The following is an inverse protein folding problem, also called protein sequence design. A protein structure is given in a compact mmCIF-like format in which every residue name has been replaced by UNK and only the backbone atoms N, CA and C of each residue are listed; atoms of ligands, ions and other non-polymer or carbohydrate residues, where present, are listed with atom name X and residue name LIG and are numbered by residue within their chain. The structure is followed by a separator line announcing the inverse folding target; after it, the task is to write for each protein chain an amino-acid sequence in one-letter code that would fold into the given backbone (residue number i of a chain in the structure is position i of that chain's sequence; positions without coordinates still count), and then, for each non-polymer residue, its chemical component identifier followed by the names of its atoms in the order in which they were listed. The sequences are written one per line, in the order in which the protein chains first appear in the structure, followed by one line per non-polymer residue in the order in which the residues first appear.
data_IF_741996533221
#
_entry.id   IF_741996533221
#
_cell.length_a   1.000
_cell.length_b   1.000
_cell.length_c   1.000
_cell.angle_alpha   90.00
_cell.angle_beta   90.00
_cell.angle_gamma   90.00
#
_symmetry.space_group_name_H-M   'P 1'
#
loop_
_entity.id
_entity.type
_entity.pdbx_description
1 polymer ?
#
# COMPACT_ATOMS: atom_id res chain seq x y z
N UNK A 1 -6.30 30.68 -4.44
CA UNK A 1 -5.25 29.40 -4.49
C UNK A 1 -5.07 28.68 -2.99
N UNK A 2 -6.27 27.78 -3.06
CA UNK A 2 -6.33 26.95 -1.20
C UNK A 2 -5.07 26.18 -1.20
N UNK A 3 -4.33 26.25 -0.77
CA UNK A 3 -3.26 25.45 -0.37
C UNK A 3 -3.92 24.78 0.83
N UNK A 4 -4.08 23.74 0.44
CA UNK A 4 -4.20 22.68 1.87
C UNK A 4 -2.87 22.45 2.12
N UNK A 5 -2.61 23.67 3.45
CA UNK A 5 -1.33 23.26 4.16
C UNK A 5 -1.16 22.35 5.04
N UNK A 6 -2.51 21.52 5.49
CA UNK A 6 -2.40 20.44 6.25
C UNK A 6 -3.81 20.43 6.09
N UNK A 7 -3.45 18.37 6.66
CA UNK A 7 -4.74 18.03 6.66
C UNK A 7 -4.67 16.75 7.93
N UNK A 8 -5.91 16.86 8.65
CA UNK A 8 -6.04 15.84 9.83
C UNK A 8 -6.74 14.11 8.88
N UNK A 9 -5.69 13.32 9.04
CA UNK A 9 -6.31 11.74 8.00
C UNK A 9 -6.94 11.04 8.86
N UNK A 10 -7.69 10.57 8.89
CA UNK A 10 -8.67 9.83 9.88
C UNK A 10 -9.54 8.59 8.98
N UNK A 11 -9.38 8.21 8.14
CA UNK A 11 -9.89 7.05 7.18
C UNK A 11 -10.44 6.15 7.59
N UNK A 12 -11.82 5.82 7.44
CA UNK A 12 -11.83 4.22 7.62
C UNK A 12 -11.23 3.01 6.82
N UNK A 13 -10.70 2.13 7.08
CA UNK A 13 -9.35 1.58 6.17
C UNK A 13 -10.67 0.64 5.14
N UNK A 14 -11.84 0.06 6.17
CA UNK A 14 -12.66 -0.26 5.76
C UNK A 14 -14.07 0.14 4.69
N UNK A 15 -13.96 -0.49 3.90
CA UNK A 15 -15.60 0.28 3.25
C UNK A 15 -16.44 -0.35 3.28
N UNK A 16 -16.39 -1.98 3.66
CA UNK A 16 -17.75 -2.79 3.59
C UNK A 16 -17.20 -3.71 4.04
N UNK A 17 -18.32 -4.68 4.84
CA UNK A 17 -18.06 -5.78 5.64
C UNK A 17 -19.21 -7.13 4.51
N UNK A 18 -18.02 -7.96 4.32
CA UNK A 18 -19.31 -9.03 3.51
C UNK A 18 -19.87 -10.09 4.78
N UNK A 19 -20.96 -9.83 4.99
CA UNK A 19 -21.69 -10.73 5.46
C UNK A 19 -21.16 -12.35 5.30
N UNK A 20 -21.00 -12.57 6.56
CA UNK A 20 -20.70 -14.14 6.07
C UNK A 20 -21.36 -15.12 7.19
N UNK A 21 -21.90 -14.30 8.74
CA UNK A 21 -22.42 -14.75 9.32
C UNK A 21 -23.86 -16.15 9.04
N UNK A 22 -24.32 -16.10 8.13
CA UNK A 22 -25.40 -16.63 7.15
C UNK A 22 -24.72 -18.35 7.43
N UNK A 23 -23.27 -18.21 7.06
CA UNK A 23 -22.01 -19.24 7.08
C UNK A 23 -21.75 -20.04 8.12
N UNK A 24 -22.07 -19.03 9.22
CA UNK A 24 -21.13 -19.36 10.20
C UNK A 24 -19.74 -18.94 10.41
N UNK A 25 -19.11 -18.34 9.33
CA UNK A 25 -18.01 -17.29 9.63
C UNK A 25 -17.99 -16.17 9.85
N UNK A 26 -16.96 -15.69 10.71
CA UNK A 26 -16.66 -13.87 10.98
C UNK A 26 -16.93 -13.60 9.63
N UNK A 27 -17.78 -12.37 9.72
CA UNK A 27 -17.82 -11.27 8.31
C UNK A 27 -16.27 -10.83 8.03
N UNK A 28 -16.40 -10.49 6.47
CA UNK A 28 -15.53 -10.49 5.96
C UNK A 28 -15.27 -8.81 5.57
N UNK A 29 -13.97 -7.78 6.16
CA UNK A 29 -14.19 -6.57 5.76
C UNK A 29 -13.12 -6.64 4.19
N UNK A 30 -13.82 -5.43 3.60
CA UNK A 30 -12.92 -5.14 2.17
C UNK A 30 -12.76 -3.82 2.71
N UNK A 31 -11.12 -3.82 2.55
CA UNK A 31 -10.17 -2.88 3.03
C UNK A 31 -9.88 -1.71 1.24
N UNK A 32 -9.65 -0.41 1.19
CA UNK A 32 -9.61 0.17 0.24
C UNK A 32 -8.22 -0.47 -0.58
N UNK A 33 -7.16 -0.98 0.58
CA UNK A 33 -6.09 -1.37 -0.07
C UNK A 33 -6.11 -2.52 -0.73
N UNK A 34 -6.81 -3.33 -0.61
CA UNK A 34 -7.16 -4.58 -1.32
C UNK A 34 -8.09 -4.31 -2.37
N UNK A 35 -8.95 -3.79 -2.50
CA UNK A 35 -10.02 -3.02 -3.81
C UNK A 35 -9.18 -2.64 -4.91
N UNK A 36 -8.17 -1.34 -4.04
CA UNK A 36 -7.40 -0.84 -5.16
C UNK A 36 -6.60 -1.52 -6.03
N UNK A 37 -5.98 -2.39 -4.74
CA UNK A 37 -5.19 -3.84 -5.45
C UNK A 37 -5.47 -4.47 -6.46
N UNK A 38 -6.86 -4.69 -6.42
CA UNK A 38 -7.58 -5.57 -7.29
C UNK A 38 -7.83 -4.98 -8.33
N UNK A 39 -8.55 -3.72 -8.46
CA UNK A 39 -8.30 -2.80 -9.94
C UNK A 39 -7.33 -2.75 -10.57
N UNK A 40 -5.96 -2.90 -10.02
CA UNK A 40 -4.54 -2.58 -10.59
C UNK A 40 -4.76 -3.64 -11.45
N UNK A 41 -5.50 -5.28 -11.12
CA UNK A 41 -5.28 -6.16 -11.95
C UNK A 41 -6.58 -5.98 -13.38
N UNK A 42 -7.38 -5.70 -12.91
CA UNK A 42 -8.47 -5.35 -13.73
C UNK A 42 -8.47 -4.18 -14.93
N UNK A 43 -7.76 -3.13 -14.75
CA UNK A 43 -7.46 -1.86 -15.34
C UNK A 43 -5.91 -2.08 -16.12
N UNK A 44 -5.18 -3.13 -15.68
CA UNK A 44 -3.99 -3.28 -16.46
C UNK A 44 -4.26 -4.37 -17.15
N UNK A 45 -5.32 -5.71 -17.20
CA UNK A 45 -6.03 -6.21 -18.15
C UNK A 45 -6.51 -5.57 -19.38
N UNK A 46 -7.19 -4.09 -19.42
CA UNK A 46 -8.02 -3.63 -20.07
C UNK A 46 -6.62 -3.23 -20.72
N UNK A 47 -5.73 -2.02 -19.90
CA UNK A 47 -4.54 -1.58 -20.74
C UNK A 47 -3.80 -2.47 -22.11
N UNK A 48 -3.43 -4.14 -21.45
CA UNK A 48 -3.06 -5.14 -22.02
C UNK A 48 -3.66 -5.52 -22.71
N UNK A 49 -4.63 -5.75 -23.47
CA UNK A 49 -6.07 -6.45 -24.54
C UNK A 49 -5.55 -4.88 -25.72
N UNK A 50 -5.95 -3.70 -25.00
CA UNK A 50 -5.29 -2.56 -25.90
C UNK A 50 -4.24 -2.74 -26.62
N UNK A 51 -3.11 -2.53 -25.64
CA UNK A 51 -1.58 -3.16 -26.46
C UNK A 51 -1.33 -4.10 -27.29
N UNK A 52 -2.22 -5.30 -26.66
CA UNK A 52 -1.69 -6.48 -27.96
C UNK A 52 -2.34 -6.73 -28.77
N UNK A 53 -4.01 -6.20 -28.99
CA UNK A 53 -4.69 -5.99 -29.89
C UNK A 53 -3.60 -5.30 -30.98
N UNK A 54 -2.95 -4.06 -30.61
CA UNK A 54 -2.44 -2.96 -31.14
C UNK A 54 -1.06 -3.52 -31.91
N UNK A 55 -0.60 -5.07 -31.50
CA UNK A 55 0.63 -5.23 -31.72
C UNK A 55 0.57 -6.68 -32.38
N UNK A 56 -0.67 -6.82 -32.72
CA UNK A 56 -1.67 -8.01 -33.55
C UNK A 56 -1.60 -9.20 -32.97
N UNK A 57 -1.65 -9.58 -31.27
CA UNK A 57 -1.62 -10.56 -30.35
C UNK A 57 -3.26 -10.49 -30.13
N UNK A 58 -3.52 -11.72 -29.54
CA UNK A 58 -4.85 -12.32 -29.42
C UNK A 58 -4.60 -11.98 -27.83
N UNK A 59 -6.45 -11.77 -27.53
CA UNK A 59 -7.09 -11.31 -25.87
C UNK A 59 -6.58 -12.42 -25.37
N UNK A 60 -6.49 -13.86 -26.01
CA UNK A 60 -6.93 -15.05 -24.94
C UNK A 60 -5.15 -14.67 -24.23
N UNK A 61 -4.30 -14.22 -25.53
CA UNK A 61 -2.71 -14.22 -24.71
C UNK A 61 -2.82 -13.26 -23.38
N UNK A 62 -3.70 -12.26 -23.43
CA UNK A 62 -3.68 -11.41 -22.40
C UNK A 62 -4.61 -12.37 -21.03
N UNK A 63 -5.89 -12.79 -21.82
CA UNK A 63 -6.12 -13.61 -20.27
C UNK A 63 -4.87 -14.92 -19.70
N UNK A 64 -4.41 -15.42 -20.12
CA UNK A 64 -3.34 -16.09 -20.13
C UNK A 64 -2.36 -15.57 -19.16
N UNK A 65 -2.06 -14.92 -19.59
CA UNK A 65 -0.86 -14.06 -18.53
C UNK A 65 -1.41 -13.01 -17.75
N UNK A 66 -2.50 -12.66 -17.43
CA UNK A 66 -3.30 -12.60 -16.35
C UNK A 66 -3.04 -13.38 -15.18
N UNK A 67 -3.92 -14.50 -15.44
CA UNK A 67 -3.94 -15.70 -15.10
C UNK A 67 -2.46 -16.12 -14.60
N UNK A 68 -1.68 -16.09 -14.98
CA UNK A 68 -0.18 -16.44 -14.72
C UNK A 68 0.12 -15.52 -13.60
N UNK A 69 0.06 -14.07 -13.76
CA UNK A 69 0.49 -13.12 -12.76
C UNK A 69 0.00 -12.97 -11.40
N UNK A 70 -1.65 -13.57 -11.83
CA UNK A 70 -2.48 -13.32 -10.34
C UNK A 70 -2.09 -14.50 -9.53
N UNK A 71 -1.91 -15.75 -10.18
CA UNK A 71 -1.37 -17.20 -9.53
C UNK A 71 0.24 -17.22 -8.68
N UNK A 72 0.49 -16.01 -9.87
CA UNK A 72 2.09 -16.10 -9.23
C UNK A 72 2.01 -15.31 -8.06
N UNK A 73 1.01 -13.72 -8.21
CA UNK A 73 1.59 -12.96 -7.04
C UNK A 73 1.05 -13.81 -5.51
N UNK A 74 -0.21 -14.50 -6.22
CA UNK A 74 -0.64 -14.99 -4.58
C UNK A 74 0.49 -15.82 -3.80
N UNK A 75 1.01 -16.88 -4.79
CA UNK A 75 1.34 -17.61 -4.28
C UNK A 75 3.07 -17.29 -4.15
N UNK A 76 3.64 -16.53 -4.42
CA UNK A 76 5.04 -16.10 -4.50
C UNK A 76 5.08 -15.09 -3.49
N UNK A 77 3.66 -14.36 -3.03
CA UNK A 77 3.57 -13.68 -1.84
C UNK A 77 3.74 -14.52 -0.70
N UNK A 78 2.68 -15.54 0.00
CA UNK A 78 2.39 -16.62 0.44
C UNK A 78 3.75 -17.27 0.91
N UNK A 79 4.11 -17.66 -0.16
CA UNK A 79 5.80 -18.58 -0.28
C UNK A 79 6.83 -17.67 0.39
N UNK A 80 6.75 -15.96 -0.10
CA UNK A 80 7.82 -15.24 0.30
C UNK A 80 8.14 -15.34 2.03
N UNK A 81 6.33 -14.89 2.30
CA UNK A 81 6.17 -14.87 3.97
C UNK A 81 6.56 -16.20 4.93
N UNK A 82 6.25 -17.21 4.38
CA UNK A 82 6.52 -18.36 4.48
C UNK A 82 7.52 -19.24 4.98
N UNK A 83 8.62 -18.41 3.69
CA UNK A 83 10.33 -18.50 3.99
C UNK A 83 10.62 -17.76 4.70
N UNK A 84 10.77 -16.51 4.50
CA UNK A 84 11.61 -15.69 5.15
C UNK A 84 11.00 -14.80 6.39
N UNK A 85 9.87 -14.88 6.53
CA UNK A 85 9.50 -13.94 8.15
C UNK A 85 9.30 -15.61 9.61
N UNK A 86 8.98 -16.48 9.32
CA UNK A 86 8.49 -17.86 10.38
C UNK A 86 9.00 -18.58 9.41
N UNK A 87 9.88 -19.34 8.67
CA UNK A 87 10.39 -20.58 8.14
C UNK A 87 10.15 -21.91 9.24
N UNK A 88 10.52 -21.94 10.24
CA UNK A 88 10.18 -22.87 11.29
C UNK A 88 8.61 -23.00 12.19
N UNK A 89 7.59 -22.21 12.00
CA UNK A 89 6.30 -22.79 11.96
C UNK A 89 5.89 -23.24 10.78
N UNK A 90 6.48 -22.36 9.74
CA UNK A 90 5.35 -23.36 8.49
C UNK A 90 5.97 -24.62 7.74
N UNK A 91 7.51 -24.66 8.06
CA UNK A 91 7.64 -26.19 7.92
C UNK A 91 7.63 -27.70 8.83
N UNK A 92 7.17 -26.97 10.01
CA UNK A 92 6.28 -27.61 11.08
C UNK A 92 5.14 -28.46 11.30
N UNK A 93 4.41 -27.17 10.42
CA UNK A 93 2.78 -27.44 9.79
C UNK A 93 3.30 -26.50 8.51
N UNK A 94 2.95 -27.86 7.25
CA UNK A 94 2.59 -27.34 5.90
C UNK A 94 1.68 -26.76 5.11
N UNK A 95 0.70 -26.99 6.13
CA UNK A 95 -0.79 -27.36 5.96
C UNK A 95 -1.52 -25.38 6.36
N UNK A 96 -0.43 -25.12 7.09
CA UNK A 96 -0.55 -23.64 7.39
C UNK A 96 -0.29 -22.40 6.21
N UNK A 97 0.72 -23.33 5.37
CA UNK A 97 0.93 -22.51 4.15
C UNK A 97 -0.07 -22.06 3.26
N UNK A 98 -1.42 -23.16 2.88
CA UNK A 98 -2.34 -22.99 2.33
C UNK A 98 -3.68 -21.66 2.66
N UNK A 99 -3.32 -21.64 4.13
CA UNK A 99 -4.19 -20.41 5.04
C UNK A 99 -3.92 -19.09 4.21
N UNK A 100 -4.11 -18.83 3.00
CA UNK A 100 -3.78 -17.85 2.23
C UNK A 100 -4.76 -16.48 3.29
N UNK A 101 -5.74 -17.05 3.44
CA UNK A 101 -6.88 -15.99 4.17
C UNK A 101 -6.40 -15.34 5.56
N UNK A 102 -5.95 -15.96 5.93
CA UNK A 102 -4.68 -15.59 7.80
C UNK A 102 -3.88 -14.31 7.86
N UNK A 103 -3.85 -13.81 6.28
CA UNK A 103 -3.05 -12.80 6.06
C UNK A 103 -0.93 -13.45 5.44
N UNK A 104 -0.04 -12.85 5.94
CA UNK A 104 1.28 -13.12 5.68
C UNK A 104 1.30 -13.28 4.36
N UNK A 105 1.82 -11.80 3.65
CA UNK A 105 1.57 -12.10 2.05
C UNK A 105 2.97 -11.19 1.61
N UNK A 106 3.93 -11.32 1.27
CA UNK A 106 5.72 -11.13 1.35
C UNK A 106 5.28 -10.25 0.36
N UNK A 107 6.14 -8.90 -0.05
CA UNK A 107 5.53 -8.18 -1.51
C UNK A 107 6.77 -8.84 -2.69
N UNK A 108 8.23 -9.09 -1.81
CA UNK A 108 9.18 -9.78 -2.53
C UNK A 108 8.65 -11.01 -2.96
N UNK A 109 7.99 -11.73 -2.40
CA UNK A 109 8.13 -13.19 -2.71
C UNK A 109 7.11 -12.97 -3.92
N UNK A 110 5.79 -12.13 -3.95
CA UNK A 110 4.88 -11.65 -5.26
C UNK A 110 5.97 -11.24 -6.45
N UNK A 111 6.57 -10.21 -6.26
CA UNK A 111 7.70 -9.73 -7.34
C UNK A 111 8.50 -10.94 -7.60
N UNK A 112 9.13 -11.99 -7.14
CA UNK A 112 9.77 -13.12 -7.35
C UNK A 112 8.89 -13.59 -8.42
N UNK A 113 7.79 -14.32 -7.87
CA UNK A 113 6.70 -15.14 -8.48
C UNK A 113 6.17 -14.66 -10.11
N UNK A 114 5.59 -13.12 -10.13
CA UNK A 114 5.47 -13.12 -11.27
C UNK A 114 6.68 -12.98 -12.26
N UNK A 115 8.38 -12.39 -12.23
CA UNK A 115 8.80 -12.65 -12.66
C UNK A 115 9.27 -14.12 -12.99
N UNK A 116 8.79 -15.41 -12.23
CA UNK A 116 9.41 -16.45 -12.95
C UNK A 116 7.97 -16.88 -13.80
N UNK A 117 6.75 -16.56 -13.34
CA UNK A 117 5.51 -16.79 -14.47
C UNK A 117 5.81 -16.16 -15.27
N UNK A 118 6.26 -14.62 -15.62
CA UNK A 118 6.43 -13.62 -17.06
C UNK A 118 7.55 -14.82 -17.69
N UNK A 119 8.16 -15.61 -17.26
CA UNK A 119 9.44 -16.42 -17.75
C UNK A 119 9.13 -17.63 -18.20
N UNK A 120 7.69 -18.32 -17.80
CA UNK A 120 7.47 -19.69 -17.88
C UNK A 120 6.20 -19.07 -19.13
N UNK A 121 5.04 -18.23 -19.14
CA UNK A 121 4.28 -17.65 -20.27
C UNK A 121 5.24 -17.33 -21.29
N UNK A 122 6.22 -16.42 -21.27
CA UNK A 122 6.88 -16.64 -22.49
C UNK A 122 7.75 -17.36 -22.99
N UNK A 123 8.36 -18.65 -22.50
CA UNK A 123 8.84 -19.99 -23.05
C UNK A 123 7.69 -21.14 -22.77
N UNK A 124 6.90 -21.48 -22.05
CA UNK A 124 6.28 -22.50 -22.43
C UNK A 124 4.56 -22.34 -22.35
N UNK A 125 3.93 -23.13 -23.05
CA UNK A 125 2.72 -23.41 -23.35
C UNK A 125 2.15 -24.56 -21.98
N UNK A 126 1.81 -23.68 -21.56
CA UNK A 126 1.12 -24.57 -19.99
C UNK A 126 -0.65 -24.66 -20.10
N UNK A 127 -0.96 -26.01 -20.25
CA UNK A 127 -2.43 -26.41 -20.48
C UNK A 127 -2.75 -27.16 -19.75
N UNK A 128 -3.54 -26.82 -18.88
CA UNK A 128 -4.48 -27.90 -17.76
C UNK A 128 -5.87 -28.13 -18.24
N UNK A 129 -6.31 -29.32 -18.25
CA UNK A 129 -7.98 -29.35 -17.92
C UNK A 129 -8.03 -29.65 -16.65
N UNK A 130 -9.20 -29.47 -16.37
CA UNK A 130 -10.00 -29.27 -15.09
C UNK A 130 -11.55 -29.78 -15.02
N UNK A 131 -12.04 -30.68 -14.33
CA UNK A 131 -13.21 -31.35 -13.74
C UNK A 131 -13.42 -31.16 -12.55
N UNK A 132 -14.69 -30.63 -12.20
CA UNK A 132 -14.46 -29.49 -10.67
C UNK A 132 -13.79 -29.36 -9.77
N UNK A 133 -12.89 -28.66 -10.23
CA UNK A 133 -11.47 -27.87 -9.21
C UNK A 133 -10.34 -29.47 -9.40
N UNK A 134 -10.49 -30.23 -10.15
CA UNK A 134 -9.56 -31.40 -10.32
C UNK A 134 -8.62 -31.30 -11.56
N UNK A 135 -7.30 -31.00 -11.66
CA UNK A 135 -6.80 -31.20 -12.62
C UNK A 135 -6.56 -32.40 -13.12
N UNK A 136 -7.12 -32.88 -14.48
CA UNK A 136 -7.39 -33.93 -15.30
C UNK A 136 -6.57 -34.07 -16.24
N UNK A 137 -5.47 -33.43 -16.76
CA UNK A 137 -4.29 -33.70 -17.59
C UNK A 137 -3.31 -32.22 -17.55
N UNK A 138 -2.37 -32.57 -17.44
CA UNK A 138 -1.05 -31.08 -17.70
C UNK A 138 -0.93 -31.60 -18.63
N UNK A 139 -0.23 -30.28 -19.35
CA UNK A 139 0.45 -30.58 -20.64
C UNK A 139 1.52 -29.23 -20.28
N UNK A 140 2.51 -28.98 -20.77
CA UNK A 140 3.95 -28.58 -20.69
C UNK A 140 4.67 -28.52 -21.94
N UNK A 141 4.36 -27.59 -22.85
CA UNK A 141 5.10 -27.62 -24.30
C UNK A 141 6.01 -26.68 -24.41
N UNK A 142 7.14 -26.29 -25.02
CA UNK A 142 7.92 -25.06 -25.22
C UNK A 142 7.15 -24.15 -26.26
N UNK A 143 6.90 -23.21 -25.81
CA UNK A 143 6.55 -22.49 -26.97
C UNK A 143 7.24 -21.72 -28.16
N UNK A 144 6.40 -22.10 -29.52
CA UNK A 144 6.84 -21.76 -30.71
C UNK A 144 6.55 -20.04 -30.92
N UNK A 145 5.73 -19.37 -30.19
CA UNK A 145 5.17 -18.06 -30.70
C UNK A 145 5.86 -17.24 -31.19
N UNK A 146 6.28 -16.49 -32.22
CA UNK A 146 6.95 -15.71 -32.60
C UNK A 146 6.57 -14.39 -32.15
N UNK A 147 7.88 -13.13 -31.76
CA UNK A 147 7.38 -12.23 -31.63
C UNK A 147 6.69 -11.29 -29.79
N UNK A 148 6.98 -12.60 -29.06
CA UNK A 148 6.22 -12.71 -27.38
C UNK A 148 7.90 -13.56 -26.59
N UNK A 149 8.74 -12.25 -27.08
CA UNK A 149 10.23 -12.58 -25.81
C UNK A 149 9.74 -12.63 -24.53
N UNK A 150 10.67 -12.90 -24.07
CA UNK A 150 10.62 -12.22 -22.30
C UNK A 150 10.83 -10.80 -22.24
N UNK A 151 11.47 -10.23 -22.77
CA UNK A 151 11.84 -9.05 -22.45
C UNK A 151 10.82 -8.14 -23.23
N UNK A 152 10.20 -8.71 -24.21
CA UNK A 152 9.09 -8.24 -25.22
C UNK A 152 7.80 -8.06 -23.97
N UNK A 153 7.45 -9.52 -23.32
CA UNK A 153 6.51 -8.90 -22.36
C UNK A 153 7.00 -8.32 -20.95
N UNK A 154 7.97 -8.25 -20.57
CA UNK A 154 8.26 -7.50 -19.05
C UNK A 154 7.75 -5.73 -20.18
N UNK A 155 8.29 -5.22 -20.95
CA UNK A 155 7.82 -4.37 -21.67
C UNK A 155 6.55 -3.56 -20.96
N UNK A 156 5.61 -4.95 -21.81
CA UNK A 156 4.60 -4.59 -21.85
C UNK A 156 3.84 -4.68 -20.45
N UNK A 157 4.22 -5.50 -19.76
CA UNK A 157 4.05 -5.86 -18.23
C UNK A 157 4.57 -4.59 -17.12
N UNK A 158 5.88 -3.93 -17.28
CA UNK A 158 6.41 -2.85 -16.95
C UNK A 158 5.30 -1.45 -17.11
N UNK A 159 4.50 -1.14 -18.16
CA UNK A 159 3.45 -0.24 -18.12
C UNK A 159 2.29 -0.79 -17.05
N UNK A 160 2.20 -1.79 -17.09
CA UNK A 160 0.63 -2.09 -16.22
C UNK A 160 0.85 -1.60 -14.71
N UNK A 161 2.35 -2.80 -14.26
CA UNK A 161 2.46 -2.52 -13.25
C UNK A 161 3.55 -0.70 -12.45
N UNK A 162 3.61 -0.26 -13.31
CA UNK A 162 3.38 1.35 -12.81
C UNK A 162 2.66 2.27 -12.55
N UNK A 163 1.06 1.87 -13.14
CA UNK A 163 -0.18 1.85 -13.09
C UNK A 163 -0.54 1.48 -11.78
N UNK A 164 -0.75 -0.22 -11.26
CA UNK A 164 -0.89 -1.22 -10.56
C UNK A 164 -0.55 -0.32 -9.15
N UNK A 165 0.72 -0.06 -9.30
CA UNK A 165 2.10 0.69 -8.13
C UNK A 165 1.22 2.22 -7.53
N UNK A 166 0.73 2.71 -8.29
CA UNK A 166 0.01 4.01 -8.09
C UNK A 166 -1.16 3.78 -7.25
N UNK A 167 -2.16 2.59 -7.95
CA UNK A 167 -3.38 2.43 -6.97
C UNK A 167 -2.88 1.99 -5.45
N UNK A 168 -1.78 0.87 -6.06
CA UNK A 168 -1.34 0.34 -4.59
C UNK A 168 -0.90 1.57 -3.32
N UNK A 169 0.08 2.40 -3.50
CA UNK A 169 0.36 3.38 -3.05
C UNK A 169 -1.30 4.35 -1.77
N UNK A 170 -1.74 4.80 -3.31
CA UNK A 170 -3.12 5.30 -2.63
C UNK A 170 -3.92 4.41 -1.93
N UNK A 171 -4.09 3.12 -1.51
CA UNK A 171 -4.60 2.25 -0.68
C UNK A 171 -3.12 2.15 0.51
N UNK A 172 -2.45 1.94 0.58
CA UNK A 172 -1.40 2.53 1.49
C UNK A 172 -1.85 3.65 2.44
N UNK A 173 -2.06 4.70 1.67
CA UNK A 173 -2.70 5.84 2.38
C UNK A 173 -3.44 5.92 2.83
N UNK A 174 -4.77 4.90 2.41
CA UNK A 174 -5.83 5.38 2.82
C UNK A 174 -5.77 4.26 4.09
N UNK A 175 -5.07 3.34 4.29
CA UNK A 175 -4.75 2.35 5.53
C UNK A 175 -4.18 3.18 6.65
N UNK A 176 -3.61 4.34 6.45
CA UNK A 176 -2.49 4.93 6.90
C UNK A 176 -0.94 3.97 7.36
N UNK A 177 -0.49 3.55 6.25
CA UNK A 177 0.35 2.77 6.06
C UNK A 177 1.72 3.78 5.48
N UNK A 178 3.20 3.30 6.41
CA UNK A 178 4.40 3.90 5.19
C UNK A 178 4.19 5.27 5.28
N UNK A 179 4.02 5.36 6.35
CA UNK A 179 3.67 7.07 6.62
C UNK A 179 5.50 7.86 6.52
N UNK A 180 5.64 9.37 6.54
CA UNK A 180 6.33 9.88 6.46
C UNK A 180 7.34 10.86 7.64
N UNK A 181 8.70 10.55 7.71
CA UNK A 181 8.69 11.21 9.08
C UNK A 181 8.14 12.11 8.97
N UNK A 182 8.40 13.69 10.26
CA UNK A 182 7.98 15.28 10.36
C UNK A 182 8.55 16.41 9.30
N UNK A 183 7.62 17.33 9.33
CA UNK A 183 8.10 18.15 7.91
C UNK A 183 8.94 19.21 8.39
N UNK A 184 8.54 19.07 9.77
CA UNK A 184 9.43 20.71 10.66
C UNK A 184 8.58 21.76 9.50
N UNK A 185 7.46 21.77 9.25
CA UNK A 185 6.93 22.91 8.11
C UNK A 185 5.51 22.94 8.74
N UNK A 186 4.60 23.82 7.47
CA UNK A 186 3.18 24.31 7.75
C UNK A 186 2.62 23.02 7.03
N UNK A 187 2.90 22.94 6.57
CA UNK A 187 2.06 21.73 5.21
C UNK A 187 2.56 20.19 5.97
N UNK A 188 1.64 19.36 5.63
CA UNK A 188 1.77 17.89 5.87
C UNK A 188 0.36 17.52 6.52
N UNK A 189 0.57 16.18 6.93
CA UNK A 189 -0.69 15.29 7.30
C UNK A 189 -0.31 14.79 8.67
N UNK A 190 -1.51 15.02 9.31
CA UNK A 190 -1.75 14.57 10.71
C UNK A 190 -2.23 12.69 10.69
N UNK A 191 -2.13 11.88 10.91
CA UNK A 191 -2.30 10.69 10.82
C UNK A 191 -2.63 10.19 12.32
N UNK A 192 -4.50 10.50 12.40
CA UNK A 192 -5.11 10.49 13.28
C UNK A 192 -5.87 9.03 14.17
N UNK A 193 -6.00 8.57 12.50
CA UNK A 193 -6.65 6.89 13.07
C UNK A 193 -6.49 6.34 14.53
N UNK A 194 -5.15 6.01 14.32
CA UNK A 194 -4.74 5.03 16.04
C UNK A 194 -5.14 5.80 17.21
N UNK A 195 -5.45 7.31 16.45
CA UNK A 195 -6.06 7.91 17.97
C UNK A 195 -7.84 7.82 18.07
N UNK A 196 -7.74 7.95 16.73
CA UNK A 196 -9.40 7.41 16.73
C UNK A 196 -10.12 6.21 17.22
N UNK A 197 -9.32 5.30 16.77
CA UNK A 197 -9.52 3.80 17.37
C UNK A 197 -9.65 3.46 18.97
N UNK A 198 -8.49 4.55 19.95
CA UNK A 198 -8.37 4.22 20.70
C UNK A 198 -9.64 5.48 21.67
N UNK A 199 -10.12 6.25 21.17
CA UNK A 199 -11.11 6.85 21.73
C UNK A 199 -12.40 6.77 21.47
N UNK A 200 -12.59 5.75 20.30
CA UNK A 200 -13.93 5.53 20.50
C UNK A 200 -13.50 3.62 20.96
N UNK A 201 -13.58 4.06 22.80
CA UNK A 201 -13.43 2.88 23.60
C UNK A 201 -14.95 2.23 23.58
N UNK A 202 -15.91 2.47 23.55
CA UNK A 202 -16.50 1.59 23.35
C UNK A 202 -17.93 2.36 22.87
N UNK A 203 -18.33 1.64 21.82
CA UNK A 203 -19.77 1.62 20.89
C UNK A 203 -20.67 1.82 21.48
N UNK A 204 -21.41 1.41 22.79
CA UNK A 204 -22.54 1.64 23.37
C UNK A 204 -22.74 3.39 24.07
N UNK A 205 -21.01 4.08 24.52
CA UNK A 205 -20.82 5.25 24.85
C UNK A 205 -21.09 6.19 24.08
N UNK A 206 -19.97 5.95 22.90
CA UNK A 206 -19.22 7.23 21.83
C UNK A 206 -20.28 7.23 20.49
N UNK A 207 -20.80 7.77 20.38
CA UNK A 207 -21.46 7.97 19.10
C UNK A 207 -20.56 8.38 17.68
N UNK A 208 -19.49 9.15 18.24
CA UNK A 208 -18.53 10.11 16.94
C UNK A 208 -17.36 10.15 17.58
N UNK A 209 -16.09 10.08 16.97
CA UNK A 209 -15.24 10.72 17.24
C UNK A 209 -14.76 11.72 16.10
N UNK A 210 -14.46 12.77 15.98
CA UNK A 210 -13.79 13.34 15.39
C UNK A 210 -12.80 14.88 15.31
N UNK A 211 -11.77 14.95 14.48
CA UNK A 211 -10.92 16.36 15.16
C UNK A 211 -11.47 17.41 14.17
N UNK A 212 -11.13 18.67 15.35
CA UNK A 212 -11.36 20.06 15.07
C UNK A 212 -9.77 20.69 14.95
N UNK A 213 -9.60 21.23 13.76
CA UNK A 213 -8.59 22.34 13.42
C UNK A 213 -8.41 23.33 14.40
N UNK A 214 -6.85 23.47 14.76
CA UNK A 214 -6.87 25.16 15.83
C UNK A 214 -5.97 25.98 14.80
N UNK A 215 -5.50 26.88 15.38
CA UNK A 215 -4.98 27.68 14.60
C UNK A 215 -3.47 27.42 14.77
N UNK A 216 -2.81 27.27 13.75
CA UNK A 216 -1.15 26.72 13.10
C UNK A 216 -0.51 27.87 14.22
N UNK A 217 0.57 27.57 14.45
CA UNK A 217 1.37 28.40 15.08
C UNK A 217 2.72 28.52 14.76
N UNK A 218 3.24 29.77 13.80
CA UNK A 218 4.86 29.67 12.79
C UNK A 218 5.80 29.47 13.71
N UNK A 219 5.71 29.54 15.43
CA UNK A 219 6.56 29.62 16.22
C UNK A 219 7.17 28.25 16.49
N UNK A 220 6.27 27.07 16.16
CA UNK A 220 6.45 25.95 16.31
C UNK A 220 6.32 25.23 15.41
N UNK A 221 6.77 24.57 13.80
CA UNK A 221 6.81 24.56 13.08
C UNK A 221 6.64 23.09 12.81
N UNK A 222 6.11 22.62 12.12
CA UNK A 222 5.64 20.64 11.76
C UNK A 222 4.83 19.99 13.22
N UNK A 223 3.94 21.10 14.31
CA UNK A 223 3.28 21.01 14.94
C UNK A 223 1.92 21.43 14.94
N UNK A 224 0.84 21.00 14.73
CA UNK A 224 -1.21 21.58 14.64
C UNK A 224 -1.65 21.39 15.89
N UNK A 225 -2.11 22.58 16.38
CA UNK A 225 -3.05 22.14 17.71
C UNK A 225 -4.36 21.67 17.28
N UNK A 226 -4.88 20.53 17.64
CA UNK A 226 -5.74 19.92 17.05
C UNK A 226 -7.03 19.88 18.40
N UNK A 227 -8.16 19.25 18.24
CA UNK A 227 -8.91 19.18 19.85
C UNK A 227 -9.53 17.68 18.90
N UNK A 228 -9.36 16.51 19.89
CA UNK A 228 -10.17 15.14 19.38
C UNK A 228 -11.35 15.46 20.26
N UNK A 229 -12.73 15.57 19.20
CA UNK A 229 -14.02 15.64 20.16
C UNK A 229 -14.46 14.18 20.41
N UNK A 230 -15.22 14.21 21.21
CA UNK A 230 -15.83 12.38 21.40
C UNK A 230 -17.24 12.85 21.70
N UNK A 231 -18.41 12.43 20.54
CA UNK A 231 -19.75 12.60 20.46
C UNK A 231 -20.44 11.66 21.84
N UNK A 232 -21.05 12.07 22.54
CA UNK A 232 -21.68 10.55 23.35
C UNK A 232 -23.31 10.76 22.39
N UNK A 233 -23.57 9.01 22.75
CA UNK A 233 -25.28 9.03 22.58
C UNK A 233 -26.05 9.85 23.32
N UNK A 234 -26.92 9.63 22.99
CA UNK A 234 -27.91 10.76 23.63
C UNK A 234 -28.31 9.94 25.09
N UNK A 235 -28.50 10.78 26.09
CA UNK A 235 -28.80 10.37 27.59
C UNK A 235 -27.46 9.75 28.21
N UNK A 236 -26.33 9.51 27.90
CA UNK A 236 -25.67 9.46 28.34
C UNK A 236 -24.56 10.71 29.33
N UNK A 237 -24.35 10.51 30.10
CA UNK A 237 -23.78 11.91 30.74
C UNK A 237 -22.28 11.35 31.36
N UNK A 238 -21.37 12.25 31.24
CA UNK A 238 -20.27 12.02 32.16
C UNK A 238 -20.05 12.37 33.34
N UNK A 239 -20.65 11.31 34.29
CA UNK A 239 -20.04 10.86 35.36
C UNK A 239 -18.95 10.58 36.06
N UNK A 240 -18.45 10.62 37.80
CA UNK A 240 -17.37 10.50 37.84
C UNK A 240 -16.87 9.26 38.04
N UNK A 241 -16.99 8.16 37.16
CA UNK A 241 -16.83 7.10 36.98
C UNK A 241 -15.88 7.40 35.37
N UNK A 242 -16.80 7.74 34.28
CA UNK A 242 -16.02 8.26 33.17
C UNK A 242 -14.89 9.49 33.37
N UNK A 243 -14.98 10.26 34.10
CA UNK A 243 -13.76 11.17 34.31
C UNK A 243 -12.70 10.55 35.09
N UNK A 244 -12.79 9.42 36.00
CA UNK A 244 -11.62 8.46 36.38
C UNK A 244 -10.94 7.97 35.65
N UNK A 245 -12.10 7.20 34.69
CA UNK A 245 -11.54 6.46 33.37
C UNK A 245 -10.68 7.42 32.29
N UNK A 246 -11.03 8.48 32.01
CA UNK A 246 -10.65 9.53 30.59
C UNK A 246 -9.38 10.07 31.12
N UNK A 247 -9.39 10.70 32.87
CA UNK A 247 -7.80 10.80 33.86
C UNK A 247 -7.01 9.27 33.93
N UNK A 248 -7.16 8.43 33.82
CA UNK A 248 -6.50 7.20 34.48
C UNK A 248 -6.35 6.44 32.83
N UNK A 249 -7.13 5.33 32.64
CA UNK A 249 -6.79 4.07 31.37
C UNK A 249 -6.28 4.49 29.82
N UNK A 250 -7.45 5.75 29.65
CA UNK A 250 -7.59 6.71 28.60
C UNK A 250 -6.26 7.31 28.45
N UNK A 251 -5.96 8.09 29.32
CA UNK A 251 -5.17 9.12 29.46
C UNK A 251 -3.53 8.44 29.41
N UNK A 252 -3.69 6.91 29.79
CA UNK A 252 -2.60 6.37 29.60
C UNK A 252 -2.19 5.99 28.39
N UNK A 253 -3.07 5.19 27.19
CA UNK A 253 -3.62 4.58 26.60
C UNK A 253 -3.12 5.94 25.55
N UNK A 254 -3.67 7.01 25.57
CA UNK A 254 -3.15 8.05 24.37
C UNK A 254 -1.63 8.34 24.71
N UNK A 255 -1.11 8.63 25.62
CA UNK A 255 0.22 8.89 26.01
C UNK A 255 1.23 7.95 26.03
N UNK A 256 1.30 6.72 25.73
CA UNK A 256 2.04 5.54 25.69
C UNK A 256 1.84 4.68 24.59
N UNK A 257 1.00 4.41 23.98
CA UNK A 257 1.09 3.66 23.01
C UNK A 257 1.77 4.28 21.32
N UNK A 258 2.49 3.63 21.17
CA UNK A 258 3.53 4.20 20.09
C UNK A 258 2.71 4.94 18.48
N UNK A 259 2.45 4.28 18.24
CA UNK A 259 1.49 4.57 17.15
C UNK A 259 0.10 6.14 17.38
N UNK A 260 0.25 6.13 18.36
CA UNK A 260 -0.71 7.75 18.85
C UNK A 260 0.47 8.67 18.92
N UNK A 261 1.73 8.17 19.74
CA UNK A 261 2.00 9.59 20.13
C UNK A 261 3.57 9.96 18.99
N UNK A 262 3.43 9.40 18.16
CA UNK A 262 4.31 9.78 16.99
C UNK A 262 3.33 10.10 15.66
N UNK A 263 2.35 10.70 16.19
CA UNK A 263 1.21 11.61 15.19
C UNK A 263 0.53 12.56 16.18
N UNK A 264 -0.10 12.13 17.37
CA UNK A 264 -0.60 13.35 18.32
C UNK A 264 -0.12 13.16 19.46
N UNK A 265 0.26 14.30 20.18
CA UNK A 265 0.81 14.54 21.52
C UNK A 265 0.07 15.10 22.03
N UNK A 266 -0.66 14.55 23.27
CA UNK A 266 -1.28 14.82 24.11
C UNK A 266 -0.86 15.27 25.62
N UNK A 267 0.34 15.44 25.68
CA UNK A 267 1.24 15.71 26.78
C UNK A 267 0.81 17.48 27.49
N UNK A 268 -0.50 17.98 26.96
CA UNK A 268 -0.60 19.14 27.77
C UNK A 268 -0.45 19.58 29.42
N UNK A 269 -0.70 17.78 30.12
CA UNK A 269 -1.11 18.39 31.20
C UNK A 269 -0.56 17.34 32.48
N UNK A 270 -0.03 17.58 33.54
CA UNK A 270 0.82 17.03 34.11
C UNK A 270 -0.32 16.13 35.17
N UNK A 271 -1.63 16.32 34.97
CA UNK A 271 -2.99 15.96 36.14
C UNK A 271 -3.67 14.83 34.93
N UNK A 272 -3.22 14.45 33.73
CA UNK A 272 -4.47 13.95 33.00
C UNK A 272 -4.58 14.83 31.68
N UNK A 273 -5.57 14.43 30.85
CA UNK A 273 -6.11 15.01 29.83
C UNK A 273 -6.66 16.48 29.80
N UNK A 274 -5.88 17.31 29.32
CA UNK A 274 -6.75 18.65 29.44
C UNK A 274 -7.96 18.46 28.19
N UNK A 275 -9.09 18.30 28.92
CA UNK A 275 -10.14 18.26 27.94
C UNK A 275 -11.53 19.18 28.72
N UNK A 276 -12.29 19.43 28.16
CA UNK A 276 -13.73 20.18 28.69
C UNK A 276 -14.79 18.93 28.62
N UNK A 277 -16.06 19.46 28.53
CA UNK A 277 -17.08 19.21 29.13
C UNK A 277 -18.06 19.75 28.22
N UNK A 278 -19.15 19.82 26.84
CA UNK A 278 -19.50 21.14 26.26
C UNK A 278 -21.00 20.36 26.10
N UNK A 279 -22.24 20.79 26.85
CA UNK A 279 -23.49 20.24 26.22
C UNK A 279 -24.10 20.79 25.36
N UNK A 280 -24.50 20.20 23.79
CA UNK A 280 -25.34 21.21 22.94
C UNK A 280 -25.91 20.02 22.45
N UNK A 281 -27.32 20.87 22.83
CA UNK A 281 -28.76 19.91 22.64
C UNK A 281 -29.35 18.82 22.87
N UNK A 282 -28.53 18.77 24.54
CA UNK A 282 -28.86 17.42 25.40
C UNK A 282 -27.73 16.35 24.67
N UNK A 283 -26.79 16.72 24.06
CA UNK A 283 -25.90 15.30 23.77
C UNK A 283 -24.46 16.01 24.89
N UNK A 284 -23.83 15.43 25.27
CA UNK A 284 -22.50 15.72 26.05
C UNK A 284 -21.56 15.56 25.13
N UNK A 285 -20.41 16.59 24.84
CA UNK A 285 -19.32 16.41 23.95
C UNK A 285 -18.06 16.68 25.04
N UNK A 286 -16.86 15.57 24.77
CA UNK A 286 -15.72 15.46 25.09
C UNK A 286 -14.93 16.14 24.30
N UNK A 287 -14.06 17.50 24.81
CA UNK A 287 -13.30 18.29 23.73
C UNK A 287 -12.07 17.82 24.30
N UNK A 288 -10.72 17.24 24.23
CA UNK A 288 -9.61 16.89 24.46
C UNK A 288 -8.93 17.71 23.57
N UNK A 289 -7.42 18.90 24.28
CA UNK A 289 -6.94 19.42 23.38
C UNK A 289 -5.70 18.51 23.52
N UNK A 290 -4.88 18.13 21.89
CA UNK A 290 -3.90 17.67 21.61
C UNK A 290 -3.22 17.95 20.65
N UNK A 291 -2.03 18.16 20.17
CA UNK A 291 -0.83 18.46 19.05
C UNK A 291 -0.72 17.36 18.51
N UNK A 292 -1.10 17.69 16.53
CA UNK A 292 -1.02 17.02 15.92
C UNK A 292 0.40 16.95 15.32
N UNK A 293 1.03 16.01 14.26
CA UNK A 293 2.16 16.43 14.37
C UNK A 293 2.29 16.21 12.74
N UNK A 294 2.95 17.02 12.09
CA UNK A 294 2.59 17.14 10.90
C UNK A 294 3.56 16.22 9.96
N UNK A 295 3.29 15.05 8.89
CA UNK A 295 3.94 14.40 8.37
C UNK A 295 4.32 14.49 6.65
N UNK A 296 5.12 13.96 6.14
CA UNK A 296 5.30 13.89 4.55
C UNK A 296 4.50 12.75 4.73
N UNK A 297 3.84 12.59 3.01
CA UNK A 297 3.25 11.76 2.56
C UNK A 297 4.12 11.23 1.49
N UNK A 298 4.94 10.14 2.09
CA UNK A 298 5.57 9.31 0.81
C UNK A 298 4.72 8.46 -0.36
N UNK A 299 3.74 7.91 0.27
CA UNK A 299 2.42 7.23 -0.32
C UNK A 299 1.74 7.69 -1.65
N UNK A 300 1.42 8.91 -1.71
CA UNK A 300 0.65 10.06 -2.38
C UNK A 300 1.72 10.48 -3.40
N UNK A 301 3.28 10.82 -2.86
CA UNK A 301 4.58 11.37 -3.36
C UNK A 301 4.52 9.86 -4.59
N UNK A 302 5.22 8.68 -4.33
CA UNK A 302 5.17 7.48 -4.72
C UNK A 302 4.22 7.25 -5.79
N UNK A 303 2.75 7.30 -5.34
CA UNK A 303 1.68 7.36 -6.54
C UNK A 303 1.95 8.47 -7.83
N UNK A 304 2.04 9.68 -7.73
CA UNK A 304 2.18 10.54 -8.38
C UNK A 304 3.62 10.21 -9.29
N UNK A 305 4.62 9.77 -8.73
CA UNK A 305 5.35 9.19 -9.80
C UNK A 305 5.20 8.26 -10.45
N UNK A 306 4.57 6.80 -10.21
CA UNK A 306 4.33 5.73 -10.60
C UNK A 306 3.43 6.32 -11.91
N UNK A 307 2.09 7.38 -11.84
CA UNK A 307 1.99 7.70 -12.87
C UNK A 307 2.40 8.35 -13.81
N UNK A 308 3.92 8.93 -13.18
CA UNK A 308 4.18 9.51 -14.34
C UNK A 308 5.14 8.96 -14.89
N UNK A 309 5.58 7.72 -14.37
CA UNK A 309 6.22 6.69 -15.23
C UNK A 309 5.83 5.94 -16.19
N UNK A 310 4.12 5.51 -15.52
CA UNK A 310 3.16 4.67 -16.48
C UNK A 310 2.74 6.00 -17.72
N UNK A 311 3.04 7.49 -17.53
CA UNK A 311 2.84 8.17 -19.15
C UNK A 311 4.06 8.29 -19.66
N UNK A 312 5.37 8.23 -19.30
CA UNK A 312 6.58 8.30 -20.17
C UNK A 312 6.40 6.78 -20.56
N UNK A 313 6.40 5.61 -20.41
CA UNK A 313 6.22 4.64 -20.93
C UNK A 313 4.95 4.16 -21.82
N UNK A 314 4.25 4.26 -21.76
CA UNK A 314 2.79 4.58 -22.52
C UNK A 314 3.45 5.20 -23.77
N UNK A 315 3.85 6.89 -23.61
CA UNK A 315 4.66 7.58 -24.74
C UNK A 315 5.85 6.69 -25.75
N UNK A 316 6.65 6.14 -24.81
CA UNK A 316 7.62 4.96 -25.69
C UNK A 316 7.14 3.77 -26.25
N UNK A 317 5.93 3.30 -25.70
CA UNK A 317 5.46 2.55 -26.58
C UNK A 317 4.65 2.74 -27.86
N UNK A 318 3.63 3.79 -27.26
CA UNK A 318 2.85 4.56 -28.56
C UNK A 318 3.71 4.85 -29.72
N UNK A 319 4.72 5.30 -28.96
CA UNK A 319 5.61 5.84 -30.53
C UNK A 319 6.85 5.62 -31.01
N UNK A 320 7.26 4.75 -29.99
CA UNK A 320 8.25 4.30 -29.89
C UNK A 320 8.51 2.75 -30.17
N UNK A 321 7.93 1.74 -30.36
CA UNK A 321 7.47 0.50 -30.12
C UNK A 321 8.25 -0.43 -31.20
N UNK A 322 8.21 0.44 -32.22
CA UNK A 322 8.71 -0.37 -33.64
C UNK A 322 9.91 0.17 -33.76
N UNK A 323 10.74 0.82 -33.31
CA UNK A 323 12.36 1.37 -33.19
C UNK A 323 12.95 0.93 -32.27
N UNK A 324 12.05 0.67 -30.89
CA UNK A 324 13.06 0.28 -29.49
C UNK A 324 13.45 -1.23 -29.61
N UNK A 325 14.36 -1.81 -29.13
CA UNK A 325 14.40 -3.43 -28.76
C UNK A 325 13.32 -3.52 -27.22
N UNK A 326 13.57 -4.88 -27.45
CA UNK A 326 12.83 -5.64 -26.63
C UNK A 326 13.55 -5.46 -25.03
N UNK A 327 13.14 -5.21 -23.94
CA UNK A 327 13.86 -4.83 -22.94
C UNK A 327 13.81 -3.33 -22.53
N UNK A 328 13.56 -2.41 -23.78
CA UNK A 328 13.75 -0.54 -23.41
C UNK A 328 13.14 -0.43 -21.96
N UNK A 329 12.01 -0.37 -22.66
CA UNK A 329 10.61 -0.09 -21.66
C UNK A 329 10.63 -0.87 -20.21
N UNK A 330 10.99 -1.69 -20.10
CA UNK A 330 11.35 -2.31 -18.96
C UNK A 330 12.74 -1.80 -18.39
N UNK A 331 13.90 -1.57 -18.91
CA UNK A 331 14.79 -1.12 -18.54
C UNK A 331 14.57 0.36 -17.88
N UNK A 332 13.69 1.44 -18.28
CA UNK A 332 13.38 2.54 -18.07
C UNK A 332 12.88 2.47 -16.73
N UNK A 333 11.67 1.55 -17.00
CA UNK A 333 10.71 1.41 -15.64
C UNK A 333 11.56 1.32 -14.49
N UNK A 334 12.19 0.22 -14.32
CA UNK A 334 13.31 -0.36 -13.47
C UNK A 334 13.93 0.85 -13.16
N UNK A 335 14.54 1.52 -13.70
CA UNK A 335 15.70 2.98 -13.49
C UNK A 335 14.80 3.77 -12.68
N UNK A 336 13.79 4.38 -13.26
CA UNK A 336 12.58 5.30 -12.75
C UNK A 336 12.15 4.70 -11.31
N UNK A 337 11.49 3.33 -11.53
CA UNK A 337 10.82 3.10 -10.57
C UNK A 337 11.51 3.07 -9.11
N UNK A 338 13.12 2.51 -9.33
CA UNK A 338 13.78 1.64 -7.74
C UNK A 338 14.53 3.59 -7.49
N UNK A 339 14.50 4.21 -8.55
CA UNK A 339 15.43 5.57 -8.47
C UNK A 339 14.45 6.65 -7.45
N UNK A 340 13.27 6.38 -7.61
CA UNK A 340 12.05 7.13 -6.95
C UNK A 340 12.27 6.24 -5.55
N UNK A 341 11.63 5.11 -5.45
CA UNK A 341 12.06 4.69 -4.26
C UNK A 341 13.44 4.51 -3.32
N UNK A 342 14.25 5.03 -4.13
CA UNK A 342 15.24 5.17 -3.16
C UNK A 342 15.73 6.50 -2.69
N UNK A 343 14.82 7.88 -3.40
CA UNK A 343 15.24 8.99 -2.74
C UNK A 343 13.71 9.07 -1.89
N UNK A 344 12.63 8.79 -2.17
CA UNK A 344 11.45 8.26 -1.50
C UNK A 344 11.65 7.52 -0.01
N UNK A 345 12.82 6.95 -0.07
CA UNK A 345 12.99 6.31 1.41
C UNK A 345 13.49 7.09 2.76
N UNK A 346 14.22 8.31 2.00
CA UNK A 346 14.73 9.60 3.16
C UNK A 346 13.57 10.10 3.68
N UNK A 347 12.12 9.95 2.94
CA UNK A 347 11.05 10.87 3.51
C UNK A 347 10.17 9.94 4.53
N UNK A 348 10.69 8.84 4.69
CA UNK A 348 9.92 7.79 5.60
C UNK A 348 10.03 7.14 6.56
N UNK A 349 9.35 7.53 7.85
CA UNK A 349 9.89 6.50 9.16
C UNK A 349 10.73 5.17 8.93
N UNK A 350 11.63 5.09 9.14
CA UNK A 350 12.08 3.49 9.96
C UNK A 350 10.87 2.61 10.27
N UNK A 351 11.20 1.47 9.25
CA UNK A 351 10.19 0.28 9.07
C UNK A 351 10.39 -0.46 10.23
N UNK A 352 11.50 -0.51 11.10
CA UNK A 352 12.34 -1.65 11.75
C UNK A 352 13.57 -0.73 12.91
N UNK A 353 13.10 -1.43 13.76
CA UNK A 353 14.26 -0.90 14.98
C UNK A 353 15.40 -0.91 14.42
N UNK A 354 16.52 -1.65 13.90
CA UNK A 354 17.29 -2.01 13.55
C UNK A 354 18.10 -0.70 12.23
N UNK A 355 17.24 0.00 12.08
CA UNK A 355 17.52 0.41 10.40
C UNK A 355 17.72 1.99 10.92
N UNK A 356 17.48 2.22 12.30
CA UNK A 356 18.08 3.64 12.73
C UNK A 356 19.47 3.03 12.94
N UNK A 357 20.36 2.28 12.85
CA UNK A 357 21.62 1.97 13.01
C UNK A 357 22.76 2.08 11.73
N UNK A 358 21.74 1.99 10.69
CA UNK A 358 22.22 1.35 9.35
C UNK A 358 22.49 3.26 8.91
N UNK A 359 23.86 3.36 8.17
CA UNK A 359 24.20 4.48 7.29
C UNK A 359 23.02 4.54 5.94
N UNK A 360 21.97 3.80 5.63
CA UNK A 360 21.70 4.13 4.96
C UNK A 360 19.75 2.33 4.71
N UNK A 361 18.62 3.05 4.44
CA UNK A 361 17.95 2.17 5.39
C UNK A 361 17.64 0.98 4.07
N UNK A 362 16.97 -0.56 4.15
CA UNK A 362 16.73 -1.61 3.57
C UNK A 362 16.33 -1.46 2.34
N UNK A 363 15.02 0.06 2.58
CA UNK A 363 14.53 0.36 1.10
C UNK A 363 15.54 0.87 0.29
N UNK A 364 16.63 1.63 0.77
CA UNK A 364 17.51 2.05 0.09
C UNK A 364 18.63 0.78 -0.87
N UNK A 365 19.04 0.10 0.26
CA UNK A 365 20.01 -1.01 0.28
C UNK A 365 19.38 -2.09 -1.35
N UNK A 366 18.36 -2.56 -0.94
CA UNK A 366 17.26 -3.27 -1.89
C UNK A 366 17.34 -2.57 -3.47
N UNK A 367 16.93 -1.16 -3.23
CA UNK A 367 17.03 -0.23 -4.80
C UNK A 367 18.04 -0.22 -5.31
N UNK A 368 19.23 -0.49 -4.96
CA UNK A 368 20.46 -0.65 -5.27
C UNK A 368 20.91 -1.51 -6.70
N UNK A 369 20.75 -2.83 -6.17
CA UNK A 369 20.49 -3.28 -7.03
C UNK A 369 19.61 -3.64 -8.35
N UNK A 370 18.79 -3.45 -8.15
CA UNK A 370 16.98 -3.44 -9.14
C UNK A 370 17.73 -2.36 -10.12
N UNK A 371 18.69 -0.85 -9.73
CA UNK A 371 18.48 0.03 -10.64
C UNK A 371 19.76 -0.17 -11.31
N UNK A 372 20.60 -1.32 -10.75
CA UNK A 372 21.52 -1.60 -11.64
C UNK A 372 21.73 -2.30 -12.88
N UNK A 373 20.54 -3.66 -12.52
CA UNK A 373 20.10 -4.18 -13.60
C UNK A 373 19.14 -3.59 -14.47
N UNK A 374 18.64 -2.37 -14.06
CA UNK A 374 17.59 -1.19 -14.73
C UNK A 374 19.02 -0.94 -15.86
N UNK A 375 19.94 -0.43 -15.66
CA UNK A 375 20.78 0.19 -16.14
C UNK A 375 21.54 -0.69 -17.08
N UNK A 376 21.98 -2.14 -16.63
CA UNK A 376 22.47 -3.11 -17.38
C UNK A 376 21.80 -3.40 -18.78
N UNK A 377 20.42 -3.76 -18.47
CA UNK A 377 19.45 -3.66 -19.45
C UNK A 377 19.87 -2.98 -21.07
N UNK A 378 19.58 -1.70 -20.27
CA UNK A 378 19.20 -0.39 -20.76
C UNK A 378 20.84 -0.57 -21.34
N UNK A 379 21.64 -0.16 -21.01
CA UNK A 379 23.10 -0.12 -21.83
C UNK A 379 23.04 -1.60 -23.39
N UNK A 380 22.74 -2.71 -22.85
CA UNK A 380 22.70 -3.65 -23.47
C UNK A 380 21.52 -3.59 -24.60
N UNK A 381 20.68 -2.96 -24.09
CA UNK A 381 19.43 -2.66 -25.43
C UNK A 381 19.30 -1.61 -26.40
N UNK A 382 19.95 -0.43 -25.84
CA UNK A 382 20.99 0.54 -26.93
C UNK A 382 21.73 0.46 -27.58
N UNK A 383 22.72 -0.19 -27.29
CA UNK A 383 23.81 -1.20 -28.19
C UNK A 383 23.26 -2.21 -29.50
N UNK A 384 22.05 -2.44 -28.97
CA UNK A 384 21.51 -3.71 -30.37
C UNK A 384 21.36 -2.59 -31.60
N UNK A 385 22.07 -2.87 -32.23
CA UNK A 385 21.61 -1.91 -34.18
C UNK A 385 20.31 -2.73 -34.12
N UNK A 386 19.14 -1.65 -34.57
CA UNK A 386 18.09 -2.18 -35.22
C UNK A 386 18.34 -2.71 -36.51
N UNK A 387 18.46 -4.21 -36.18
CA UNK A 387 18.28 -4.64 -37.25
C UNK A 387 16.51 -4.71 -38.32
N UNK A 388 16.85 -3.29 -39.63
CA UNK A 388 15.71 -3.31 -40.30
C UNK A 388 15.43 -4.17 -41.54
#
# INVERSE_FOLDING_TARGET
MILLEYIIWSPDPVIFKIPLSFLGLPDRPIVWYGLLFAMGFIIGQQISYKIFKTEGHSEKDVDTLTTFMVIATILGARLGHCLFYNPSYYLSDPIEILKIWEGGLASHGGAIGIFVALWLYANYDIRSKWIFFIPTSFSVKKRKKEGQTYFWVLDRVAIVVAITGALIRIGNFMNSEMEGVKTGSDFGVVYARATEEVLNFDDNVIEEVFFKEGIYDPKNPGYLPIKAVLVLKSGIEVDDSMKRFINGQLAYNLNNYQEIIEHVDFTSSRRGLDYQIINEFGVERIEIKATGILRYTPQLYEAIVCLIIALILLYLWNYRRFVLNDGLIFSVFMVLLWGDRFFNEFLKMDQEAFEANLPINMGQILSIPMILIGLFVFLKTIRKKVEF
#
